data_IF_329711831359
#
_entry.id   IF_329711831359
#
_cell.length_a   1.000
_cell.length_b   1.000
_cell.length_c   1.000
_cell.angle_alpha   90.00
_cell.angle_beta   90.00
_cell.angle_gamma   90.00
#
_symmetry.space_group_name_H-M   'P 1'
#
loop_
_entity.id
_entity.type
_entity.pdbx_description
1 polymer ?
#
# COMPACT_ATOMS: atom_id res chain seq x y z
N UNK A 1 1.20 4.40 0.69
CA UNK A 1 2.76 3.08 0.88
C UNK A 1 2.64 1.89 0.87
N UNK A 2 3.68 1.26 0.02
CA UNK A 2 3.74 0.09 -0.76
C UNK A 2 4.27 -1.00 0.23
N UNK A 3 3.30 -2.65 0.09
CA UNK A 3 3.58 -3.49 0.78
C UNK A 3 3.81 -4.70 0.07
N UNK A 4 4.97 -4.90 0.01
CA UNK A 4 5.43 -5.71 -1.06
C UNK A 4 5.63 -7.20 -0.49
N UNK A 5 4.27 -7.92 -0.28
CA UNK A 5 4.69 -8.94 0.29
C UNK A 5 3.53 -10.15 -0.54
N UNK A 6 4.09 -10.83 -1.26
CA UNK A 6 3.64 -12.25 -1.89
C UNK A 6 3.68 -13.60 -1.76
N UNK A 7 3.94 -13.68 -0.45
CA UNK A 7 4.72 -15.31 0.26
C UNK A 7 3.69 -16.30 0.52
N UNK A 8 2.50 -15.87 0.51
CA UNK A 8 1.06 -16.28 0.37
C UNK A 8 0.38 -16.39 -0.91
N UNK A 9 0.59 -15.93 -1.65
CA UNK A 9 -0.17 -16.38 -3.45
C UNK A 9 -0.13 -17.55 -3.52
N UNK A 10 -1.73 -17.97 -3.92
CA UNK A 10 -2.01 -19.07 -4.67
C UNK A 10 -1.85 -19.58 -6.00
N UNK A 11 -1.12 -18.63 -6.66
CA UNK A 11 -0.42 -19.02 -8.06
C UNK A 11 0.65 -18.79 -8.00
N UNK A 12 1.28 -17.72 -8.51
CA UNK A 12 2.56 -16.72 -8.65
C UNK A 12 2.81 -16.08 -8.35
N UNK A 13 4.02 -15.77 -7.48
CA UNK A 13 4.94 -15.30 -6.87
C UNK A 13 4.58 -13.81 -8.06
N UNK A 14 5.10 -12.36 -7.55
CA UNK A 14 5.63 -11.66 -8.44
C UNK A 14 4.84 -9.95 -8.27
N UNK A 15 4.01 -10.27 -7.50
CA UNK A 15 2.70 -9.26 -6.92
C UNK A 15 3.69 -8.08 -5.85
N UNK A 16 4.83 -8.62 -5.26
CA UNK A 16 5.52 -8.04 -4.72
C UNK A 16 5.97 -6.80 -5.45
N UNK A 17 6.11 -6.48 -6.91
CA UNK A 17 6.27 -5.70 -7.38
C UNK A 17 5.64 -4.18 -7.49
N UNK A 18 4.33 -4.94 -7.19
CA UNK A 18 3.13 -3.43 -7.81
C UNK A 18 3.43 -2.43 -7.52
N UNK A 19 4.15 -2.64 -6.20
CA UNK A 19 4.31 -1.00 -4.84
C UNK A 19 5.13 -0.42 -5.81
N UNK A 20 6.60 -0.71 -6.22
CA UNK A 20 7.55 -0.43 -7.05
C UNK A 20 6.71 -0.06 -8.58
N UNK A 21 6.67 -0.88 -9.54
CA UNK A 21 6.15 -0.26 -10.73
C UNK A 21 5.10 0.73 -10.57
N UNK A 22 3.74 0.70 -9.59
CA UNK A 22 3.21 2.07 -9.59
C UNK A 22 3.79 3.02 -9.05
N UNK A 23 5.12 3.14 -8.53
CA UNK A 23 5.74 4.18 -7.93
C UNK A 23 6.72 4.61 -9.23
N UNK A 24 7.32 4.07 -9.82
CA UNK A 24 7.99 4.35 -11.11
C UNK A 24 7.27 4.74 -12.33
N UNK A 25 5.43 4.16 -12.67
CA UNK A 25 4.58 4.97 -13.28
C UNK A 25 4.68 6.16 -13.30
N UNK A 26 4.37 6.49 -11.99
CA UNK A 26 3.79 7.53 -10.86
C UNK A 26 4.76 8.89 -11.26
N UNK A 27 6.15 9.07 -11.83
CA UNK A 27 7.11 9.91 -12.08
C UNK A 27 6.43 10.31 -13.40
N UNK A 28 5.80 9.75 -14.30
CA UNK A 28 5.20 10.65 -15.12
C UNK A 28 3.81 11.18 -15.52
N UNK A 29 3.21 10.94 -14.29
CA UNK A 29 1.74 10.97 -14.15
C UNK A 29 1.51 12.94 -14.22
N UNK A 30 0.30 13.33 -14.95
CA UNK A 30 0.30 14.43 -14.60
C UNK A 30 -1.01 14.80 -13.55
N UNK A 31 -0.97 16.06 -13.39
CA UNK A 31 -1.74 16.43 -12.03
C UNK A 31 -3.49 16.39 -13.17
N UNK A 32 -3.84 16.48 -13.82
CA UNK A 32 -4.76 17.01 -14.51
C UNK A 32 -5.29 15.57 -15.06
N UNK A 33 -7.01 15.06 -14.81
CA UNK A 33 -7.23 13.54 -15.29
C UNK A 33 -8.43 14.29 -16.67
N UNK A 34 -7.78 13.87 -17.26
CA UNK A 34 -9.07 14.47 -18.54
C UNK A 34 -9.97 13.09 -18.38
N UNK A 35 -10.25 12.45 -17.93
CA UNK A 35 -11.57 12.01 -17.73
C UNK A 35 -12.45 11.92 -16.93
N UNK A 36 -12.14 12.58 -15.88
CA UNK A 36 -13.14 13.54 -14.69
C UNK A 36 -12.98 14.81 -14.51
N UNK A 37 -12.14 15.24 -15.86
CA UNK A 37 -12.03 16.72 -16.28
C UNK A 37 -11.42 17.60 -14.93
N UNK A 38 -10.55 17.28 -14.06
CA UNK A 38 -10.27 17.60 -13.00
C UNK A 38 -8.30 17.85 -12.54
N UNK A 39 -7.94 18.37 -11.98
CA UNK A 39 -6.68 18.62 -11.09
C UNK A 39 -6.92 17.78 -10.16
N UNK A 40 -5.47 17.25 -9.53
CA UNK A 40 -5.17 16.46 -8.16
C UNK A 40 -5.42 17.82 -7.47
N UNK A 41 -6.01 18.39 -6.33
CA UNK A 41 -5.92 19.42 -5.68
C UNK A 41 -5.41 18.75 -4.29
N UNK A 42 -5.20 17.18 -3.93
CA UNK A 42 -4.90 16.66 -2.77
C UNK A 42 -3.31 16.66 -2.81
N UNK A 43 -3.32 16.61 -1.33
CA UNK A 43 -1.70 16.45 -1.23
C UNK A 43 -1.88 15.20 -0.73
N UNK A 44 -0.62 14.67 -1.89
CA UNK A 44 -0.20 13.14 -0.86
C UNK A 44 1.29 12.66 -0.96
N UNK A 45 1.32 11.93 -0.26
CA UNK A 45 2.46 11.79 0.63
C UNK A 45 3.08 10.16 0.04
N UNK A 46 3.94 10.45 -0.42
CA UNK A 46 4.62 8.46 -0.59
C UNK A 46 5.48 8.34 0.53
N UNK A 47 5.04 7.28 1.68
CA UNK A 47 6.16 6.97 2.42
C UNK A 47 6.69 5.53 2.28
N UNK A 48 7.24 5.51 1.15
CA UNK A 48 7.39 3.97 0.87
C UNK A 48 6.81 2.55 0.81
N UNK A 49 7.88 1.98 0.81
CA UNK A 49 7.27 0.51 1.26
C UNK A 49 7.94 0.28 2.74
N UNK A 50 6.49 -0.24 3.24
CA UNK A 50 7.04 -0.95 4.24
C UNK A 50 7.57 -1.87 5.01
N UNK A 51 8.38 -2.19 6.18
CA UNK A 51 9.26 -3.47 6.33
C UNK A 51 8.35 -4.76 6.17
N UNK A 52 8.59 -5.59 5.44
CA UNK A 52 8.49 -7.21 5.77
C UNK A 52 9.18 -8.28 5.74
N UNK A 53 8.34 -9.19 6.61
CA UNK A 53 9.32 -10.21 6.72
C UNK A 53 8.38 -11.20 5.63
N UNK A 54 9.48 -11.49 4.50
CA UNK A 54 9.45 -12.80 3.65
C UNK A 54 9.25 -14.34 4.20
N UNK A 55 7.91 -14.81 3.98
CA UNK A 55 7.34 -15.92 4.37
C UNK A 55 6.88 -16.00 6.01
N UNK A 56 6.90 -14.98 6.38
CA UNK A 56 5.94 -14.88 7.72
C UNK A 56 5.06 -13.83 7.74
N UNK A 57 3.64 -14.18 7.50
CA UNK A 57 2.98 -13.29 7.55
C UNK A 57 2.23 -12.73 8.28
N UNK A 58 2.55 -13.86 9.73
CA UNK A 58 1.87 -12.92 10.99
C UNK A 58 2.71 -11.13 11.42
N UNK A 59 3.63 -11.35 11.19
CA UNK A 59 5.08 -10.41 11.69
C UNK A 59 4.73 -9.52 10.37
N UNK A 60 4.41 -9.84 8.89
CA UNK A 60 3.93 -8.85 7.96
C UNK A 60 2.81 -8.05 8.29
N UNK A 61 2.10 -8.70 8.63
CA UNK A 61 0.50 -8.23 9.18
C UNK A 61 0.68 -7.36 10.49
N UNK A 62 1.47 -7.78 11.58
CA UNK A 62 1.62 -6.55 12.69
C UNK A 62 2.13 -5.42 12.07
N UNK A 63 3.00 -5.37 10.85
CA UNK A 63 3.83 -4.19 10.62
C UNK A 63 2.87 -3.65 9.67
N UNK A 64 2.00 -4.08 9.28
CA UNK A 64 1.14 -3.37 8.25
C UNK A 64 0.09 -2.48 8.76
N UNK A 65 -0.70 -2.99 9.87
CA UNK A 65 -1.36 -2.83 11.46
C UNK A 65 -0.80 -1.35 11.66
N UNK A 66 0.55 -2.18 12.45
CA UNK A 66 1.37 -0.57 12.97
C UNK A 66 1.58 0.72 11.86
N UNK A 67 1.60 0.21 11.05
CA UNK A 67 1.72 1.57 10.26
C UNK A 67 0.69 1.95 9.74
N UNK A 68 -0.70 1.32 9.47
CA UNK A 68 -1.84 1.96 9.37
C UNK A 68 -2.14 3.04 10.39
N UNK A 69 -2.25 2.33 11.43
CA UNK A 69 -2.78 2.93 12.81
C UNK A 69 -1.49 4.01 13.15
N UNK A 70 -0.55 4.30 12.41
CA UNK A 70 0.46 5.19 12.54
C UNK A 70 0.04 6.74 11.91
N UNK A 71 -0.64 6.24 10.51
CA UNK A 71 -1.09 7.32 9.73
C UNK A 71 -2.65 7.84 10.28
N UNK A 72 -3.06 6.80 10.78
CA UNK A 72 -4.38 6.75 11.12
C UNK A 72 -4.56 7.99 11.83
N UNK A 73 -3.35 7.99 13.20
CA UNK A 73 -3.37 8.83 14.60
C UNK A 73 -3.36 9.92 13.97
N UNK A 74 -2.16 10.12 12.95
CA UNK A 74 -1.96 11.82 12.19
C UNK A 74 -3.16 12.39 11.81
N UNK A 75 -4.33 11.70 11.32
CA UNK A 75 -5.06 12.45 11.09
C UNK A 75 -5.54 12.14 9.18
N UNK A 76 -4.43 10.91 8.52
CA UNK A 76 -4.28 10.86 7.74
C UNK A 76 -5.01 9.97 6.94
N UNK A 77 -5.58 10.16 5.70
CA UNK A 77 -5.89 9.00 4.97
C UNK A 77 -5.08 7.74 4.14
N UNK A 78 -4.71 5.96 4.51
CA UNK A 78 -3.99 5.65 3.95
C UNK A 78 -4.33 4.94 2.07
N UNK A 79 -3.41 5.08 1.73
CA UNK A 79 -3.54 4.42 0.70
C UNK A 79 -2.40 3.39 0.41
N UNK A 80 -3.07 2.19 0.43
CA UNK A 80 -2.23 0.79 0.41
C UNK A 80 -1.95 0.01 -0.72
N UNK A 81 -0.63 0.05 -1.42
CA UNK A 81 -0.61 -0.48 -2.82
C UNK A 81 0.62 -1.92 -2.13
N UNK A 82 -0.72 -3.01 -2.78
CA UNK A 82 0.10 -4.41 -2.92
C UNK A 82 0.84 -4.46 -3.76
N UNK A 83 1.38 -6.06 -3.89
CA UNK A 83 1.14 -6.72 -3.49
C UNK A 83 -0.05 -7.87 -3.59
N UNK A 84 -0.19 -9.25 -2.68
CA UNK A 84 -0.99 -9.74 -2.90
C UNK A 84 -1.91 -9.58 -1.79
N UNK A 85 -3.48 -10.04 -2.03
CA UNK A 85 -4.29 -9.55 -1.66
C UNK A 85 -5.01 -9.93 -0.02
N UNK A 86 -3.91 -10.81 0.62
CA UNK A 86 -3.95 -11.31 2.02
C UNK A 86 -3.44 -9.78 2.72
N UNK A 87 -2.71 -8.62 2.22
CA UNK A 87 -2.46 -7.46 3.45
C UNK A 87 -3.73 -6.65 3.61
N UNK A 88 -4.62 -6.97 2.99
CA UNK A 88 -5.88 -6.42 3.35
C UNK A 88 -6.55 -6.62 4.85
N UNK A 89 -6.64 -7.54 5.11
CA UNK A 89 -6.19 -8.30 6.52
C UNK A 89 -5.54 -7.36 7.64
N UNK A 90 -4.73 -7.38 7.10
CA UNK A 90 -3.88 -6.24 8.55
C UNK A 90 -4.93 -4.70 8.35
N UNK A 91 -4.78 -4.49 6.81
CA UNK A 91 -5.28 -3.00 6.94
C UNK A 91 -6.69 -3.04 7.98
N UNK A 92 -7.25 -3.74 7.08
CA UNK A 92 -8.65 -3.48 7.76
C UNK A 92 -8.96 -3.81 9.99
N UNK A 93 -8.27 -4.76 9.73
CA UNK A 93 -7.68 -4.87 11.20
C UNK A 93 -7.39 -3.56 12.14
N UNK A 94 -6.52 -2.64 11.36
CA UNK A 94 -6.10 -1.52 11.50
C UNK A 94 -7.83 -0.14 11.64
N UNK A 95 -8.16 -0.68 10.82
CA UNK A 95 -9.28 0.53 10.66
C UNK A 95 -10.35 -0.35 11.90
N UNK A 96 -10.68 -1.03 12.11
CA UNK A 96 -12.02 -1.69 12.60
C UNK A 96 -11.60 -2.15 14.23
N UNK A 97 -10.23 -2.12 14.55
CA UNK A 97 -9.83 -2.45 16.00
C UNK A 97 -9.31 -0.55 17.21
#
# INVERSE_FOLDING_TARGET
MGVPFDSTTSYKSGSRYGPKAVREASYNFETYNLHFDKSLTVDSYDIGDIYITNGNYEKTNEMIIDTVLSVLSMGLKPIVIGGEHTITNGVLKAIYD
#
